data_IF_912062800990
#
_entry.id   IF_912062800990
#
_cell.length_a   1.000
_cell.length_b   1.000
_cell.length_c   1.000
_cell.angle_alpha   90.00
_cell.angle_beta   90.00
_cell.angle_gamma   90.00
#
_symmetry.space_group_name_H-M   'P 1'
#
loop_
_entity.id
_entity.type
_entity.pdbx_description
1 polymer ?
#
# COMPACT_ATOMS: atom_id res chain seq x y z
N UNK A 1 0.76 -15.88 -0.41
CA UNK A 1 1.53 -17.24 -0.92
C UNK A 1 2.91 -16.77 -1.51
N UNK A 2 4.35 -17.18 -1.13
CA UNK A 2 5.18 -16.79 -1.10
C UNK A 2 5.99 -17.47 -2.35
N UNK A 3 7.42 -17.26 -2.73
CA UNK A 3 8.75 -17.73 -3.41
C UNK A 3 9.96 -17.63 -2.13
N UNK A 4 10.51 -18.84 -2.48
CA UNK A 4 12.00 -19.04 -1.50
C UNK A 4 12.29 -19.78 -2.31
N UNK A 5 13.68 -19.12 -2.33
CA UNK A 5 15.06 -19.92 -2.44
C UNK A 5 15.84 -20.00 -1.26
N UNK A 6 16.24 -21.35 -1.19
CA UNK A 6 17.27 -21.78 -0.24
C UNK A 6 18.45 -22.41 -0.48
N UNK A 7 19.87 -21.69 -0.41
CA UNK A 7 20.89 -21.76 -0.76
C UNK A 7 22.17 -22.72 0.03
N UNK A 8 22.11 -23.75 -0.26
CA UNK A 8 23.32 -24.87 0.72
C UNK A 8 24.22 -24.46 -0.05
N UNK A 9 25.03 -24.07 0.61
CA UNK A 9 26.70 -23.61 1.00
C UNK A 9 27.26 -24.49 0.84
N UNK A 10 28.71 -25.34 0.25
CA UNK A 10 29.75 -26.08 0.90
C UNK A 10 30.44 -25.47 1.94
N UNK A 11 30.75 -24.36 1.88
CA UNK A 11 31.79 -23.92 2.75
C UNK A 11 31.62 -22.26 2.80
N UNK A 12 31.32 -22.25 3.74
CA UNK A 12 31.27 -20.40 4.57
C UNK A 12 30.86 -20.59 5.67
N UNK A 13 31.25 -19.71 6.27
CA UNK A 13 30.92 -19.22 7.87
C UNK A 13 29.95 -18.03 7.72
N UNK A 14 29.48 -18.13 9.34
CA UNK A 14 28.17 -17.68 9.69
C UNK A 14 28.55 -15.87 9.38
N UNK A 15 29.86 -15.58 9.55
CA UNK A 15 30.37 -13.97 9.37
C UNK A 15 30.37 -13.83 7.76
N UNK A 16 30.73 -15.16 7.07
CA UNK A 16 30.80 -14.48 5.04
C UNK A 16 29.46 -14.66 4.93
N UNK A 17 28.14 -15.49 5.13
CA UNK A 17 27.48 -15.40 4.79
C UNK A 17 26.59 -13.56 5.32
N UNK A 18 26.38 -13.71 6.67
CA UNK A 18 26.67 -11.96 6.80
C UNK A 18 26.99 -10.96 6.14
N UNK A 19 28.34 -10.99 6.05
CA UNK A 19 29.01 -10.00 5.27
C UNK A 19 28.40 -9.76 4.21
N UNK A 20 27.96 -10.87 2.88
CA UNK A 20 27.22 -10.87 1.91
C UNK A 20 25.81 -10.20 1.71
N UNK A 21 25.29 -10.47 3.20
CA UNK A 21 23.84 -10.21 2.83
C UNK A 21 23.88 -8.67 3.56
N UNK A 22 24.92 -7.96 4.32
CA UNK A 22 25.04 -6.27 4.58
C UNK A 22 25.92 -5.58 3.31
N UNK A 23 26.74 -6.03 2.63
CA UNK A 23 27.33 -5.95 1.16
C UNK A 23 25.89 -6.05 0.13
N UNK A 24 25.45 -6.28 0.15
CA UNK A 24 23.93 -6.29 -0.54
C UNK A 24 22.59 -5.82 -0.46
N UNK A 25 23.33 -4.63 0.56
CA UNK A 25 22.52 -4.00 1.22
C UNK A 25 21.47 -4.19 2.13
N UNK A 26 20.97 -5.51 2.49
CA UNK A 26 20.43 -5.82 3.54
C UNK A 26 20.69 -5.38 5.07
N UNK A 27 19.33 -5.30 5.84
CA UNK A 27 19.31 -4.11 6.99
C UNK A 27 18.97 -5.63 8.05
N UNK A 28 20.10 -6.11 8.93
CA UNK A 28 19.46 -6.90 10.43
C UNK A 28 18.51 -6.42 11.20
N UNK A 29 17.53 -7.34 11.01
CA UNK A 29 16.37 -7.20 12.15
C UNK A 29 15.94 -8.01 13.00
N UNK A 30 15.40 -7.49 14.04
CA UNK A 30 15.40 -7.86 14.80
C UNK A 30 14.34 -8.77 15.56
N UNK A 31 13.01 -8.21 14.82
CA UNK A 31 11.41 -8.62 14.64
C UNK A 31 11.49 -9.40 13.17
N UNK A 32 11.23 -10.63 13.54
CA UNK A 32 10.97 -11.69 11.92
C UNK A 32 9.88 -11.62 11.93
N UNK A 33 9.60 -11.06 10.64
CA UNK A 33 8.43 -11.57 9.86
C UNK A 33 8.12 -13.12 9.03
N UNK A 34 8.85 -14.25 9.87
CA UNK A 34 9.68 -15.72 9.73
C UNK A 34 9.40 -16.02 10.97
N UNK A 35 8.67 -17.05 11.07
CA UNK A 35 8.59 -18.07 12.27
C UNK A 35 9.40 -19.54 11.42
N UNK A 36 10.64 -19.71 10.98
CA UNK A 36 10.78 -21.08 10.92
C UNK A 36 11.25 -22.21 12.07
N UNK A 37 10.58 -23.42 12.18
CA UNK A 37 10.38 -24.17 13.60
C UNK A 37 12.12 -24.53 13.96
N UNK A 38 13.32 -23.72 13.28
CA UNK A 38 14.61 -24.58 13.73
C UNK A 38 15.38 -23.12 13.68
N UNK A 39 14.32 -21.79 13.97
CA UNK A 39 14.90 -20.78 14.78
C UNK A 39 16.39 -20.16 14.35
N UNK A 40 16.03 -19.80 12.88
CA UNK A 40 17.08 -19.11 12.24
C UNK A 40 18.20 -18.29 12.76
N UNK A 41 19.51 -18.51 12.00
CA UNK A 41 20.41 -17.72 13.35
C UNK A 41 20.50 -15.98 12.94
N UNK A 42 19.90 -15.87 11.68
CA UNK A 42 20.45 -14.29 11.76
C UNK A 42 19.07 -13.71 10.65
N UNK A 43 18.16 -12.78 10.95
CA UNK A 43 17.45 -12.49 9.97
C UNK A 43 17.92 -10.88 9.77
N UNK A 44 17.52 -11.12 8.23
CA UNK A 44 17.75 -9.70 7.06
C UNK A 44 16.53 -9.50 6.49
N UNK A 45 16.53 -7.88 6.63
CA UNK A 45 15.51 -7.71 5.01
C UNK A 45 16.17 -6.33 4.14
N UNK A 46 15.46 -6.59 3.34
CA UNK A 46 15.98 -5.41 1.92
C UNK A 46 14.53 -5.05 1.46
N UNK A 47 14.33 -3.24 1.46
CA UNK A 47 13.28 -3.06 0.50
C UNK A 47 14.30 -1.48 -0.08
N UNK A 48 13.61 -1.78 -1.25
CA UNK A 48 13.88 -0.16 -2.04
C UNK A 48 12.54 0.50 -2.05
N UNK A 49 12.45 1.78 -1.45
CA UNK A 49 11.88 2.84 -1.09
C UNK A 49 11.77 3.74 -2.47
N UNK A 50 12.91 3.70 -2.81
CA UNK A 50 13.17 4.96 -4.58
C UNK A 50 12.32 4.56 -5.52
N UNK A 51 11.74 5.12 -6.36
CA UNK A 51 10.93 5.40 -7.52
C UNK A 51 9.91 3.76 -7.22
N UNK A 52 9.26 3.65 -6.21
CA UNK A 52 8.53 2.57 -5.29
C UNK A 52 8.48 1.16 -6.44
N UNK A 53 10.07 1.00 -6.31
CA UNK A 53 10.58 -0.18 -6.75
C UNK A 53 10.34 -1.70 -6.05
N UNK A 54 10.37 -1.64 -4.98
CA UNK A 54 9.80 -2.75 -3.67
C UNK A 54 8.20 -2.88 -3.73
N UNK A 55 8.00 -3.74 -3.49
CA UNK A 55 6.29 -3.87 -3.15
C UNK A 55 6.85 -4.56 -1.64
N UNK A 56 7.40 -5.60 -1.45
CA UNK A 56 7.39 -6.38 -0.22
C UNK A 56 8.83 -6.62 0.14
N UNK A 57 9.75 -5.97 -0.50
CA UNK A 57 11.25 -6.13 -0.29
C UNK A 57 11.83 -8.03 -0.24
N UNK A 58 12.41 -8.44 0.16
CA UNK A 58 13.38 -9.61 0.25
C UNK A 58 13.66 -9.77 1.28
N UNK A 59 13.06 -10.50 1.72
CA UNK A 59 13.71 -11.48 3.54
C UNK A 59 14.95 -12.42 3.36
N UNK A 60 15.79 -12.07 4.16
CA UNK A 60 16.96 -13.22 4.09
C UNK A 60 17.31 -13.80 5.54
N UNK A 61 17.49 -15.38 5.65
CA UNK A 61 18.08 -15.79 7.05
C UNK A 61 19.01 -16.76 6.77
N UNK A 62 19.80 -16.67 7.81
CA UNK A 62 21.31 -17.85 7.74
C UNK A 62 20.60 -18.67 8.50
N UNK A 63 20.91 -20.38 8.52
CA UNK A 63 20.08 -21.24 9.51
C UNK A 63 21.23 -22.37 9.50
N UNK A 64 21.11 -23.07 9.98
CA UNK A 64 21.60 -24.60 10.16
C UNK A 64 21.04 -25.55 9.18
N UNK A 65 21.55 -26.46 8.35
CA UNK A 65 21.08 -27.29 7.40
C UNK A 65 21.07 -28.65 8.32
N UNK A 66 19.83 -29.35 8.10
CA UNK A 66 19.75 -30.84 8.38
C UNK A 66 20.82 -31.99 7.89
N UNK A 67 21.08 -32.92 8.60
CA UNK A 67 21.70 -33.71 7.74
C UNK A 67 21.03 -34.35 6.25
N UNK A 68 19.93 -34.81 6.58
CA UNK A 68 19.02 -34.57 5.18
C UNK A 68 19.39 -34.21 4.19
N UNK A 69 19.00 -32.91 4.19
CA UNK A 69 19.60 -31.39 3.16
C UNK A 69 21.19 -31.48 2.71
N UNK A 70 21.82 -31.44 3.76
CA UNK A 70 23.39 -31.42 3.56
C UNK A 70 23.37 -32.53 2.75
N UNK A 71 23.40 -33.96 2.79
CA UNK A 71 23.22 -35.16 1.84
C UNK A 71 22.55 -34.96 0.63
N UNK A 72 21.25 -34.39 0.27
CA UNK A 72 20.41 -34.10 -0.56
C UNK A 72 21.32 -32.71 -1.45
N UNK A 73 21.49 -32.10 -1.09
CA UNK A 73 22.15 -30.50 -1.96
C UNK A 73 23.70 -30.61 -1.94
N UNK A 74 24.21 -31.77 -1.59
CA UNK A 74 25.69 -31.81 -0.93
C UNK A 74 26.14 -30.58 -0.33
N UNK A 75 26.04 -29.66 0.71
CA UNK A 75 25.95 -28.59 1.38
C UNK A 75 26.48 -28.80 2.57
N UNK A 76 27.28 -27.38 3.28
CA UNK A 76 27.55 -27.44 4.61
C UNK A 76 26.88 -27.48 5.23
N UNK A 77 27.11 -27.26 6.55
CA UNK A 77 26.18 -26.66 7.94
C UNK A 77 25.40 -25.79 7.66
N UNK A 78 25.64 -24.83 7.06
CA UNK A 78 24.82 -23.91 7.13
C UNK A 78 24.16 -23.58 5.05
N UNK A 79 23.36 -22.86 5.44
CA UNK A 79 22.37 -22.10 4.15
C UNK A 79 21.58 -20.73 4.26
N UNK A 80 21.71 -20.24 3.05
CA UNK A 80 21.16 -18.85 2.65
C UNK A 80 19.74 -19.19 2.48
N UNK A 81 18.82 -19.00 3.48
CA UNK A 81 17.52 -18.78 2.98
C UNK A 81 16.52 -17.38 2.54
N UNK A 82 16.36 -17.34 1.19
CA UNK A 82 15.89 -15.85 0.65
C UNK A 82 14.45 -16.01 0.21
N UNK A 83 13.40 -14.73 0.59
CA UNK A 83 12.12 -14.97 0.46
C UNK A 83 11.55 -13.56 0.07
N UNK A 84 10.49 -13.98 -0.82
CA UNK A 84 9.64 -12.99 -0.94
C UNK A 84 8.17 -13.11 -1.16
N UNK A 85 7.28 -12.47 -1.32
CA UNK A 85 6.19 -12.64 -1.35
C UNK A 85 5.35 -12.86 -2.77
N UNK A 86 4.15 -13.69 -3.37
CA UNK A 86 3.97 -14.04 -4.50
C UNK A 86 3.63 -12.89 -6.01
N UNK A 87 2.79 -11.77 -4.86
CA UNK A 87 2.42 -10.22 -5.67
C UNK A 87 3.90 -9.20 -5.19
N UNK A 88 5.43 -9.70 -5.27
CA UNK A 88 6.19 -8.86 -5.11
C UNK A 88 6.68 -8.65 -6.26
N UNK A 89 7.22 -7.51 -6.94
CA UNK A 89 7.54 -6.46 -7.53
C UNK A 89 8.55 -7.22 -8.54
N UNK A 90 9.00 -6.97 -9.54
CA UNK A 90 9.82 -7.48 -10.64
C UNK A 90 11.28 -7.10 -9.41
N UNK A 91 11.85 -5.74 -9.32
CA UNK A 91 12.60 -5.05 -8.38
C UNK A 91 13.17 -6.18 -7.07
N UNK A 92 11.77 -6.75 -6.57
CA UNK A 92 12.16 -7.73 -5.46
C UNK A 92 12.62 -9.10 -6.07
N UNK A 93 11.92 -9.58 -6.89
CA UNK A 93 12.84 -10.83 -7.23
C UNK A 93 13.96 -11.08 -7.86
N UNK A 94 14.12 -10.08 -8.79
CA UNK A 94 15.55 -9.46 -9.23
C UNK A 94 16.44 -9.25 -7.96
N UNK A 95 16.41 -9.17 -7.18
CA UNK A 95 17.03 -8.90 -5.76
C UNK A 95 17.60 -10.24 -5.26
N UNK A 96 16.41 -10.47 -4.82
CA UNK A 96 15.91 -12.24 -4.71
C UNK A 96 17.39 -12.84 -5.74
N UNK A 97 16.80 -13.02 -6.86
CA UNK A 97 17.57 -13.83 -7.84
C UNK A 97 19.33 -13.50 -7.68
N UNK A 98 19.52 -12.08 -7.57
CA UNK A 98 21.23 -11.53 -7.69
C UNK A 98 21.55 -11.71 -6.22
N UNK A 99 20.91 -11.73 -5.16
CA UNK A 99 21.88 -12.38 -4.18
C UNK A 99 22.13 -13.74 -3.73
N UNK A 100 21.12 -14.64 -4.60
CA UNK A 100 21.35 -15.77 -4.30
C UNK A 100 22.51 -16.13 -5.50
N UNK A 101 22.64 -15.22 -6.62
CA UNK A 101 23.73 -15.43 -7.96
C UNK A 101 24.53 -15.11 -7.23
N UNK A 102 24.88 -14.11 -6.73
CA UNK A 102 25.98 -13.56 -5.88
C UNK A 102 26.74 -14.38 -4.46
N UNK A 103 25.96 -14.69 -4.12
CA UNK A 103 26.10 -15.57 -2.74
C UNK A 103 26.73 -16.84 -3.51
N UNK A 104 25.91 -17.49 -3.99
CA UNK A 104 26.64 -18.98 -5.17
C UNK A 104 27.68 -18.68 -5.77
N UNK A 105 28.36 -17.52 -6.09
CA UNK A 105 29.74 -17.17 -7.22
C UNK A 105 30.52 -17.07 -6.04
N UNK A 106 30.45 -16.58 -4.70
CA UNK A 106 31.38 -16.63 -3.95
C UNK A 106 31.55 -17.99 -2.81
N UNK A 107 31.01 -18.63 -2.76
CA UNK A 107 30.52 -19.68 -1.99
C UNK A 107 30.32 -21.16 -2.47
N UNK A 108 30.03 -21.31 -3.42
CA UNK A 108 29.51 -22.41 -4.16
C UNK A 108 28.56 -23.28 -4.01
N UNK A 109 28.08 -24.08 -4.33
CA UNK A 109 26.65 -24.92 -3.72
C UNK A 109 25.34 -24.87 -4.71
N UNK A 110 24.45 -25.39 -4.46
CA UNK A 110 23.21 -25.83 -4.46
C UNK A 110 22.27 -24.98 -3.76
N UNK A 111 20.80 -24.58 -4.95
CA UNK A 111 20.12 -23.92 -4.34
C UNK A 111 18.64 -24.68 -4.66
N UNK A 112 17.63 -24.41 -4.27
CA UNK A 112 16.23 -24.96 -4.37
C UNK A 112 15.41 -23.90 -4.35
N UNK A 113 14.55 -23.89 -5.30
CA UNK A 113 13.63 -22.63 -5.69
C UNK A 113 11.73 -23.52 -5.65
N UNK A 114 11.30 -23.29 -4.55
CA UNK A 114 10.43 -23.76 -4.43
C UNK A 114 9.11 -23.67 -5.14
N UNK A 115 9.36 -22.74 -6.11
CA UNK A 115 8.25 -22.46 -7.17
C UNK A 115 8.71 -22.79 -8.55
N UNK A 116 10.01 -23.69 -8.85
CA UNK A 116 10.67 -23.72 -9.83
C UNK A 116 11.80 -24.75 -9.77
N UNK A 117 12.25 -25.40 -8.43
CA UNK A 117 12.95 -26.40 -8.75
C UNK A 117 14.45 -26.29 -8.39
N UNK A 118 15.63 -27.13 -8.56
CA UNK A 118 16.69 -26.60 -7.94
C UNK A 118 17.69 -26.22 -9.14
N UNK A 119 18.56 -25.28 -8.79
CA UNK A 119 19.15 -24.74 -9.34
C UNK A 119 18.68 -23.73 -10.54
N UNK A 120 17.28 -23.37 -10.26
CA UNK A 120 16.10 -22.38 -11.34
C UNK A 120 15.79 -21.07 -10.45
N UNK A 121 16.47 -20.21 -11.28
CA UNK A 121 16.18 -18.90 -10.67
C UNK A 121 14.64 -18.60 -10.66
N UNK A 122 13.92 -17.48 -10.12
CA UNK A 122 12.76 -17.08 -10.56
C UNK A 122 12.60 -16.39 -11.95
N UNK A 123 11.67 -16.66 -12.43
CA UNK A 123 11.67 -16.04 -14.15
C UNK A 123 11.54 -14.34 -13.49
N UNK A 124 11.89 -13.69 -14.17
CA UNK A 124 11.53 -11.95 -14.00
C UNK A 124 10.53 -11.53 -14.98
N UNK A 125 9.84 -10.74 -15.03
CA UNK A 125 8.72 -10.40 -15.19
C UNK A 125 8.76 -9.04 -15.76
N UNK A 126 8.77 -8.03 -16.84
CA UNK A 126 9.38 -6.53 -16.69
C UNK A 126 7.70 -5.97 -16.17
N UNK A 127 7.97 -5.30 -15.56
CA UNK A 127 7.30 -4.17 -15.08
C UNK A 127 6.70 -2.81 -15.68
N UNK A 128 6.04 -2.85 -17.04
CA UNK A 128 6.03 -1.15 -17.56
C UNK A 128 5.16 -0.05 -16.99
N UNK A 129 5.14 -0.40 -15.76
CA UNK A 129 4.67 0.72 -15.01
C UNK A 129 5.65 1.92 -14.39
N UNK A 130 5.36 2.89 -14.82
CA UNK A 130 6.28 4.00 -14.36
C UNK A 130 6.90 4.24 -12.81
N UNK A 131 7.12 4.67 -12.41
CA UNK A 131 7.19 5.21 -10.73
C UNK A 131 6.33 5.63 -10.48
N UNK A 132 5.91 6.61 -10.67
CA UNK A 132 4.12 7.10 -10.48
C UNK A 132 3.49 5.88 -10.54
N UNK A 133 2.90 5.21 -11.55
CA UNK A 133 2.18 4.27 -11.57
C UNK A 133 2.30 3.15 -10.48
N UNK A 134 3.67 2.78 -10.34
CA UNK A 134 3.66 1.63 -9.08
C UNK A 134 3.30 1.94 -8.13
N UNK A 135 3.69 3.53 -7.56
CA UNK A 135 3.50 4.58 -6.19
C UNK A 135 1.86 4.61 -5.88
N UNK A 136 1.70 4.75 -6.70
CA UNK A 136 -0.26 4.76 -7.53
C UNK A 136 -0.79 3.36 -6.99
N UNK A 137 -0.65 2.65 -7.58
CA UNK A 137 -0.76 1.13 -7.77
C UNK A 137 -0.71 0.71 -6.41
N UNK A 138 0.48 0.78 -5.43
CA UNK A 138 0.96 0.55 -3.92
C UNK A 138 -0.40 1.17 -3.16
N UNK A 139 -0.31 2.44 -3.03
CA UNK A 139 -1.26 2.98 -2.61
C UNK A 139 -3.21 2.90 -2.63
N UNK A 140 -3.20 2.53 -4.01
CA UNK A 140 -4.30 2.20 -4.60
C UNK A 140 -4.97 0.64 -3.94
N UNK A 141 -3.88 -0.16 -3.94
CA UNK A 141 -4.35 -1.78 -3.34
C UNK A 141 -4.27 -1.83 -1.53
N UNK A 142 -3.72 -1.06 -1.11
CA UNK A 142 -3.64 -0.54 0.47
C UNK A 142 -4.93 -0.34 0.84
N UNK A 143 -4.92 0.69 0.18
CA UNK A 143 -6.28 1.70 0.58
C UNK A 143 -7.60 0.66 0.34
N UNK A 144 -7.86 0.00 -0.60
CA UNK A 144 -8.68 -1.27 -1.50
C UNK A 144 -8.69 -2.06 -0.37
N UNK A 145 -7.90 -2.41 -0.21
CA UNK A 145 -7.85 -3.61 0.77
C UNK A 145 -8.22 -3.73 2.12
N UNK A 146 -7.71 -2.04 2.63
CA UNK A 146 -8.42 -1.98 3.95
C UNK A 146 -10.02 -1.61 3.90
N UNK A 147 -10.49 -1.36 3.10
CA UNK A 147 -12.14 -0.69 2.66
C UNK A 147 -12.66 -1.58 2.84
N UNK A 148 -12.78 -2.93 2.01
CA UNK A 148 -12.71 -4.07 1.73
C UNK A 148 -12.56 -4.80 2.90
N UNK A 149 -11.83 -5.37 3.46
CA UNK A 149 -11.63 -5.87 5.00
C UNK A 149 -12.40 -5.54 6.07
N UNK A 150 -12.46 -3.91 6.15
CA UNK A 150 -13.15 -3.58 7.09
C UNK A 150 -14.81 -3.57 6.72
N UNK A 151 -15.14 -3.48 5.45
CA UNK A 151 -16.72 -3.65 4.83
C UNK A 151 -17.14 -4.95 5.45
N UNK A 152 -16.22 -5.81 5.08
CA UNK A 152 -16.26 -7.57 5.20
C UNK A 152 -17.25 -8.13 6.70
N UNK A 153 -16.00 -7.36 7.40
CA UNK A 153 -16.27 -7.59 9.09
C UNK A 153 -17.05 -6.87 10.09
N UNK A 154 -17.79 -5.96 8.90
CA UNK A 154 -18.88 -5.09 9.80
C UNK A 154 -20.25 -5.57 10.65
N UNK A 155 -19.97 -5.86 11.59
CA UNK A 155 -21.24 -6.84 12.39
C UNK A 155 -22.66 -6.36 11.80
N UNK A 156 -23.62 -6.97 11.44
CA UNK A 156 -25.30 -6.78 11.36
C UNK A 156 -25.80 -6.24 12.59
N UNK A 157 -26.85 -5.64 12.41
CA UNK A 157 -27.63 -4.99 13.78
C UNK A 157 -27.79 -6.63 14.91
N UNK A 158 -27.91 -5.87 16.29
CA UNK A 158 -28.23 -7.01 16.78
C UNK A 158 -29.90 -7.15 16.64
N UNK A 159 -29.94 -8.80 16.76
CA UNK A 159 -31.27 -9.39 16.46
C UNK A 159 -32.01 -8.86 17.24
N UNK A 160 -31.74 -8.56 18.85
CA UNK A 160 -32.75 -7.63 19.68
C UNK A 160 -33.50 -6.66 19.26
N UNK A 161 -32.53 -5.76 18.59
CA UNK A 161 -33.13 -4.39 17.60
C UNK A 161 -33.30 -4.42 16.04
N UNK A 162 -32.59 -5.25 15.89
CA UNK A 162 -33.33 -6.14 14.06
C UNK A 162 -34.71 -6.52 14.02
N UNK A 163 -34.82 -6.99 14.74
CA UNK A 163 -36.06 -7.68 14.61
C UNK A 163 -37.55 -7.08 15.46
N UNK A 164 -37.30 -5.61 16.12
CA UNK A 164 -38.60 -5.27 16.49
C UNK A 164 -39.02 -5.08 15.89
N UNK A 165 -40.83 -5.29 16.27
CA UNK A 165 -42.12 -4.54 15.44
C UNK A 165 -41.71 -3.09 14.81
N UNK A 166 -42.31 -2.83 13.43
CA UNK A 166 -42.73 -1.44 13.53
C UNK A 166 -43.42 -0.92 14.02
N UNK A 167 -44.17 -0.38 15.43
CA UNK A 167 -44.31 0.38 16.67
C UNK A 167 -43.33 0.46 17.16
N UNK A 168 -42.50 -0.34 17.01
CA UNK A 168 -41.16 -0.25 17.88
C UNK A 168 -39.65 0.34 17.40
N UNK A 169 -40.06 0.68 16.02
CA UNK A 169 -38.54 1.13 15.13
C UNK A 169 -37.68 2.00 15.69
N UNK A 170 -38.36 2.95 16.95
CA UNK A 170 -37.89 4.30 17.44
C UNK A 170 -36.92 3.25 18.42
N UNK A 171 -36.69 2.48 18.53
CA UNK A 171 -36.25 1.53 19.45
C UNK A 171 -34.83 1.34 19.31
N UNK A 172 -34.69 1.35 17.83
CA UNK A 172 -33.28 0.51 17.01
C UNK A 172 -32.30 1.59 17.10
N UNK A 173 -32.36 3.06 17.21
CA UNK A 173 -31.45 3.91 17.84
C UNK A 173 -30.52 3.08 18.89
N UNK A 174 -30.97 2.60 19.61
CA UNK A 174 -30.38 2.17 20.75
C UNK A 174 -29.31 1.05 20.44
N UNK A 175 -29.32 0.23 19.48
CA UNK A 175 -28.56 -0.54 19.16
C UNK A 175 -26.78 -0.40 18.99
N UNK A 176 -26.36 -1.13 19.97
CA UNK A 176 -25.46 -0.44 20.02
C UNK A 176 -23.82 -0.71 18.80
N UNK A 177 -24.42 -1.31 18.15
CA UNK A 177 -24.03 -1.46 16.59
C UNK A 177 -23.85 -0.30 16.12
N UNK A 178 -24.43 0.61 15.97
CA UNK A 178 -24.91 2.10 15.45
C UNK A 178 -23.82 2.78 16.19
N UNK A 179 -23.13 2.68 17.43
CA UNK A 179 -22.07 3.54 17.95
C UNK A 179 -20.66 3.43 17.04
N UNK A 180 -20.36 1.73 16.89
CA UNK A 180 -19.37 1.83 15.89
C UNK A 180 -19.81 2.26 14.64
N UNK A 181 -21.08 2.13 14.16
CA UNK A 181 -20.94 2.67 12.80
C UNK A 181 -20.65 4.27 12.32
N UNK A 182 -20.92 5.01 13.42
CA UNK A 182 -20.85 6.21 13.41
C UNK A 182 -18.95 6.59 13.55
N UNK A 183 -18.60 5.57 14.50
CA UNK A 183 -16.56 5.39 15.15
C UNK A 183 -16.54 5.34 13.47
N UNK A 184 -16.79 5.07 12.59
CA UNK A 184 -15.78 3.99 11.76
C UNK A 184 -16.15 5.29 10.04
N UNK A 185 -16.68 6.30 10.19
CA UNK A 185 -16.82 7.37 9.60
C UNK A 185 -16.08 8.03 9.11
N UNK A 186 -15.14 8.34 10.76
CA UNK A 186 -13.74 9.30 10.55
C UNK A 186 -12.35 8.44 9.65
N UNK A 187 -12.58 7.19 10.19
CA UNK A 187 -12.12 6.43 9.07
C UNK A 187 -11.96 6.15 8.26
N UNK A 188 -13.40 6.27 6.98
CA UNK A 188 -13.49 6.45 5.97
C UNK A 188 -12.71 7.80 5.44
N UNK A 189 -13.05 9.10 5.91
CA UNK A 189 -13.01 10.53 5.57
C UNK A 189 -11.25 10.19 5.45
N UNK A 190 -10.43 9.50 6.62
CA UNK A 190 -8.91 9.15 6.54
C UNK A 190 -8.39 9.15 5.38
N UNK A 191 -8.83 7.12 4.91
CA UNK A 191 -8.47 6.84 4.01
C UNK A 191 -8.90 7.39 2.60
N UNK A 192 -9.62 8.19 2.34
CA UNK A 192 -10.28 9.58 0.94
C UNK A 192 -9.00 10.46 1.28
N UNK A 193 -8.61 10.77 2.14
CA UNK A 193 -7.42 11.95 2.52
C UNK A 193 -6.41 11.46 2.42
N UNK A 194 -6.12 9.91 2.92
CA UNK A 194 -4.56 9.46 2.58
C UNK A 194 -4.66 9.24 0.91
N UNK A 195 -5.41 8.88 0.42
CA UNK A 195 -5.44 8.38 -1.48
C UNK A 195 -5.56 9.57 -2.03
N UNK A 196 -6.16 10.65 -1.53
CA UNK A 196 -5.59 11.84 -2.62
C UNK A 196 -4.25 12.74 -2.34
N UNK A 197 -4.13 12.57 -1.13
CA UNK A 197 -2.94 13.26 -0.50
C UNK A 197 -1.79 12.80 -1.30
N UNK A 198 -1.46 11.22 -0.78
CA UNK A 198 -0.60 10.59 -1.66
C UNK A 198 -0.57 10.42 -2.82
N UNK A 199 -1.73 10.31 -3.57
CA UNK A 199 -1.32 10.55 -5.53
C UNK A 199 -1.34 11.68 -5.59
N UNK A 200 -1.24 13.10 -4.74
CA UNK A 200 -1.12 14.20 -5.33
C UNK A 200 0.76 14.24 -4.80
N UNK A 201 1.24 14.19 -4.01
CA UNK A 201 2.17 14.14 -3.61
C UNK A 201 3.08 13.45 -4.57
N UNK A 202 2.88 12.05 -5.51
CA UNK A 202 3.12 10.86 -6.61
C UNK A 202 3.37 11.82 -7.15
N UNK A 203 2.33 12.53 -8.02
CA UNK A 203 2.32 13.35 -9.13
C UNK A 203 2.74 14.54 -9.40
N UNK A 204 3.23 14.99 -7.96
CA UNK A 204 3.92 16.35 -8.39
C UNK A 204 5.23 16.16 -8.55
N UNK A 205 5.71 14.66 -8.15
CA UNK A 205 7.09 14.23 -7.75
C UNK A 205 7.31 13.57 -9.80
N UNK A 206 6.41 13.29 -10.17
CA UNK A 206 7.08 12.87 -11.59
C UNK A 206 6.10 13.20 -12.98
N UNK A 207 5.25 14.01 -12.66
CA UNK A 207 4.36 14.93 -13.75
C UNK A 207 5.35 15.93 -14.39
N UNK A 208 5.78 16.16 -15.24
CA UNK A 208 6.60 17.45 -15.54
C UNK A 208 6.36 18.46 -15.77
N UNK A 209 4.89 18.77 -16.04
CA UNK A 209 3.92 20.26 -15.48
C UNK A 209 4.23 20.40 -14.39
N UNK A 210 3.75 19.66 -13.27
CA UNK A 210 4.01 19.53 -11.80
C UNK A 210 5.48 20.12 -11.55
N UNK A 211 6.77 19.45 -11.90
CA UNK A 211 7.89 20.04 -11.71
C UNK A 211 8.35 21.18 -12.37
N UNK A 212 7.78 21.66 -13.20
CA UNK A 212 7.92 23.06 -13.96
C UNK A 212 7.70 23.71 -12.91
N UNK A 213 6.14 23.99 -12.30
CA UNK A 213 5.51 24.60 -11.52
C UNK A 213 6.16 24.65 -10.36
N UNK A 214 6.69 23.59 -9.68
CA UNK A 214 7.65 23.95 -8.49
C UNK A 214 8.69 24.49 -8.81
N UNK A 215 9.70 24.63 -9.60
CA UNK A 215 10.90 25.39 -10.18
C UNK A 215 10.40 26.58 -10.28
N UNK A 216 9.23 27.07 -10.76
CA UNK A 216 8.61 29.02 -10.65
C UNK A 216 7.96 28.96 -9.26
N UNK A 217 7.63 28.22 -8.61
CA UNK A 217 6.26 28.35 -7.19
C UNK A 217 7.59 29.64 -6.52
N UNK A 218 7.28 30.71 -5.89
CA UNK A 218 7.58 31.76 -5.42
C UNK A 218 6.96 31.48 -4.10
N UNK A 219 5.76 31.01 -3.61
CA UNK A 219 5.64 30.88 -2.29
C UNK A 219 6.46 31.00 -1.11
N UNK A 220 6.79 31.81 -0.39
CA UNK A 220 7.70 30.99 1.03
C UNK A 220 7.57 29.78 1.49
N UNK A 221 8.72 29.10 2.04
CA UNK A 221 8.78 27.94 2.50
C UNK A 221 9.69 28.47 3.87
N UNK A 222 8.96 27.81 4.91
CA UNK A 222 9.54 27.80 5.92
C UNK A 222 10.64 27.48 6.35
N UNK A 223 11.48 28.43 7.01
CA UNK A 223 12.77 28.07 7.76
C UNK A 223 13.09 26.76 8.64
N UNK A 224 12.06 26.05 9.04
CA UNK A 224 12.09 24.86 9.62
C UNK A 224 11.92 24.01 8.58
N UNK A 225 10.97 23.67 7.84
CA UNK A 225 10.59 22.90 6.46
C UNK A 225 11.83 22.87 5.81
N UNK A 226 12.12 24.18 5.03
CA UNK A 226 13.25 24.48 4.66
C UNK A 226 14.80 23.12 4.94
N UNK A 227 14.88 23.64 6.42
CA UNK A 227 16.13 22.76 7.43
C UNK A 227 15.84 21.53 7.27
N UNK A 228 14.60 20.90 7.13
CA UNK A 228 13.99 18.82 7.43
C UNK A 228 14.11 18.98 5.81
N UNK A 229 13.92 19.64 4.77
CA UNK A 229 14.27 18.77 3.38
C UNK A 229 15.81 19.37 3.04
N UNK A 230 16.45 20.23 3.65
CA UNK A 230 17.97 19.87 3.50
C UNK A 230 18.30 18.93 4.26
N UNK A 231 18.27 18.45 5.34
CA UNK A 231 18.63 16.85 6.24
C UNK A 231 17.82 15.76 5.22
N UNK A 232 16.88 15.45 4.19
CA UNK A 232 16.27 14.90 3.78
C UNK A 232 15.17 13.73 4.47
N UNK A 233 14.60 14.67 5.67
CA UNK A 233 13.84 14.62 6.43
C UNK A 233 12.39 14.66 6.23
N UNK A 234 12.65 15.65 4.83
CA UNK A 234 10.81 16.01 4.11
C UNK A 234 11.15 16.16 2.58
N UNK A 235 10.24 16.16 1.80
CA UNK A 235 10.32 15.93 0.59
C UNK A 235 9.44 17.40 0.09
N UNK A 236 10.06 18.05 -0.79
CA UNK A 236 9.23 19.91 -1.19
C UNK A 236 7.94 19.30 -1.53
N UNK A 237 7.24 18.14 -2.19
CA UNK A 237 5.92 17.41 -2.69
C UNK A 237 5.08 17.63 -1.41
N UNK A 238 5.74 17.01 -0.59
CA UNK A 238 4.70 17.00 0.66
C UNK A 238 4.85 18.47 1.62
N UNK A 239 5.95 19.05 1.16
CA UNK A 239 5.21 20.59 1.88
C UNK A 239 4.78 21.74 1.27
N UNK A 240 4.53 21.21 -0.08
CA UNK A 240 3.40 21.54 -1.27
C UNK A 240 2.09 20.64 -0.78
N UNK A 241 1.54 19.44 -0.36
CA UNK A 241 0.75 19.31 -0.09
C UNK A 241 0.11 19.50 0.88
N UNK A 242 0.33 19.55 1.99
CA UNK A 242 0.29 20.46 3.34
C UNK A 242 -0.70 21.76 3.58
N UNK A 243 -0.42 22.54 2.32
CA UNK A 243 -0.96 24.10 1.70
C UNK A 243 -2.59 23.92 1.35
N UNK A 244 -3.08 22.36 1.18
CA UNK A 244 -4.11 21.64 1.11
C UNK A 244 -5.22 20.74 2.26
N UNK A 245 -5.98 21.11 2.78
CA UNK A 245 -7.01 19.86 3.69
C UNK A 245 -7.47 18.91 2.40
N UNK A 246 -7.00 17.74 2.34
CA UNK A 246 -7.90 16.75 1.87
C UNK A 246 -8.64 15.83 2.19
N UNK A 247 -9.11 16.46 3.43
CA UNK A 247 -10.79 16.17 3.62
C UNK A 247 -11.60 16.80 3.38
N UNK A 248 -11.50 17.96 2.75
CA UNK A 248 -12.39 18.76 1.75
C UNK A 248 -12.17 18.68 0.27
N UNK A 249 -12.95 18.01 -0.35
CA UNK A 249 -13.42 18.12 -1.71
C UNK A 249 -13.22 19.29 -2.90
N UNK A 250 -13.14 20.33 -2.42
CA UNK A 250 -12.95 21.42 -2.72
C UNK A 250 -11.93 21.89 -2.86
N UNK A 251 -11.07 21.39 -1.54
CA UNK A 251 -9.23 21.63 -1.73
C UNK A 251 -8.81 20.74 -2.38
N UNK A 252 -9.52 19.50 -2.28
CA UNK A 252 -9.04 18.27 -3.35
C UNK A 252 -9.00 18.75 -4.88
N UNK A 253 -10.00 19.33 -5.09
CA UNK A 253 -10.32 19.84 -6.66
C UNK A 253 -9.23 21.11 -6.82
N UNK A 254 -8.83 22.25 -6.40
CA UNK A 254 -7.90 23.23 -6.01
C UNK A 254 -6.36 22.49 -5.97
N UNK A 255 -6.33 21.57 -5.66
CA UNK A 255 -4.88 21.20 -5.46
C UNK A 255 -4.53 20.40 -6.94
N UNK A 256 -5.64 19.61 -7.36
CA UNK A 256 -5.52 18.65 -8.19
C UNK A 256 -5.69 19.81 -9.55
N UNK A 257 -6.54 21.03 -9.89
CA UNK A 257 -6.78 21.63 -10.76
C UNK A 257 -5.35 22.80 -10.95
N UNK A 258 -5.08 23.22 -9.74
CA UNK A 258 -3.65 24.05 -9.69
C UNK A 258 -2.65 23.49 -10.23
N UNK A 259 -2.34 22.67 -9.90
CA UNK A 259 -0.79 21.93 -9.73
C UNK A 259 -0.80 20.82 -11.32
N UNK A 260 -1.73 20.04 -11.54
CA UNK A 260 -1.57 19.17 -12.22
C UNK A 260 -2.90 19.12 -13.81
N UNK A 261 -3.93 20.60 -13.47
CA UNK A 261 -4.93 20.73 -14.11
C UNK A 261 -5.51 19.58 -14.55
N UNK A 262 -6.30 19.01 -13.38
CA UNK A 262 -7.30 18.19 -13.33
C UNK A 262 -8.61 18.69 -12.65
N UNK A 263 -9.38 18.75 -13.58
CA UNK A 263 -10.60 18.58 -12.98
C UNK A 263 -11.50 17.66 -11.79
N UNK A 264 -11.51 17.33 -10.63
CA UNK A 264 -11.92 17.00 -9.69
C UNK A 264 -13.44 16.38 -10.02
N UNK A 265 -14.16 17.75 -10.09
CA UNK A 265 -15.68 18.24 -10.32
C UNK A 265 -15.91 17.02 -11.53
N UNK A 266 -15.50 17.53 -12.56
CA UNK A 266 -15.68 17.17 -14.15
C UNK A 266 -15.57 15.53 -13.75
N UNK A 267 -14.74 14.93 -12.94
CA UNK A 267 -14.51 13.44 -12.77
C UNK A 267 -15.53 13.01 -11.97
N UNK A 268 -15.85 13.44 -11.08
CA UNK A 268 -17.18 12.86 -10.18
C UNK A 268 -18.30 13.22 -10.87
N UNK A 269 -18.82 14.10 -11.77
CA UNK A 269 -19.64 13.97 -12.50
C UNK A 269 -19.92 13.24 -13.67
N UNK A 270 -18.80 12.91 -14.10
CA UNK A 270 -18.78 12.21 -15.43
C UNK A 270 -19.32 10.69 -15.31
N UNK A 271 -19.84 10.09 -14.70
CA UNK A 271 -19.95 8.47 -14.39
C UNK A 271 -21.81 8.66 -15.02
N UNK A 272 -21.25 8.06 -16.02
CA UNK A 272 -22.01 8.54 -17.26
C UNK A 272 -23.00 7.22 -16.98
N UNK A 273 -23.36 6.32 -16.43
CA UNK A 273 -24.61 5.02 -16.65
C UNK A 273 -25.55 5.34 -15.88
N UNK A 274 -25.67 6.22 -15.20
CA UNK A 274 -26.94 6.73 -14.35
C UNK A 274 -26.78 8.02 -13.46
N UNK A 275 -27.64 9.49 -14.27
CA UNK A 275 -27.41 10.45 -13.44
C UNK A 275 -27.46 10.86 -12.41
N UNK A 276 -28.22 9.29 -11.47
CA UNK A 276 -28.63 9.02 -9.86
C UNK A 276 -27.02 8.65 -9.10
N UNK A 277 -26.24 8.26 -9.98
CA UNK A 277 -24.46 8.14 -9.03
C UNK A 277 -23.56 9.26 -8.86
N UNK A 278 -23.81 10.15 -9.74
CA UNK A 278 -22.96 11.31 -9.76
C UNK A 278 -23.30 12.35 -8.57
N UNK A 279 -24.73 12.81 -8.32
CA UNK A 279 -25.01 13.25 -7.13
C UNK A 279 -25.32 12.15 -6.35
N UNK A 280 -25.00 11.38 -5.92
CA UNK A 280 -24.77 10.20 -4.57
C UNK A 280 -23.35 10.61 -4.17
N UNK A 281 -22.53 10.87 -5.36
CA UNK A 281 -21.15 10.77 -4.57
C UNK A 281 -20.59 11.89 -3.81
N UNK A 282 -21.13 13.23 -4.74
CA UNK A 282 -21.00 13.97 -4.45
C UNK A 282 -21.44 14.60 -3.34
N UNK A 283 -22.91 14.17 -2.86
CA UNK A 283 -23.32 14.17 -1.71
C UNK A 283 -22.97 13.24 -0.52
N UNK A 284 -22.49 12.11 -1.14
CA UNK A 284 -22.13 10.91 -0.20
C UNK A 284 -20.76 11.20 0.96
N UNK A 285 -19.88 12.02 0.07
CA UNK A 285 -18.25 12.69 0.38
C UNK A 285 -18.65 14.04 1.21
N UNK A 286 -19.49 14.80 0.97
CA UNK A 286 -19.95 15.95 1.94
C UNK A 286 -21.21 15.72 3.53
N UNK A 287 -21.48 14.65 2.98
CA UNK A 287 -22.52 14.02 3.94
C UNK A 287 -21.35 13.24 5.27
N UNK A 288 -20.45 12.87 4.97
CA UNK A 288 -19.54 12.08 5.06
C UNK A 288 -18.17 13.04 5.58
N UNK A 289 -17.68 14.56 5.73
CA UNK A 289 -17.33 15.60 5.87
C UNK A 289 -18.24 16.20 6.63
N UNK A 290 -19.82 16.05 7.11
CA UNK A 290 -20.39 16.98 7.87
C UNK A 290 -20.67 15.95 9.17
N UNK A 291 -20.58 14.49 8.65
CA UNK A 291 -20.72 13.37 10.01
C UNK A 291 -19.24 13.95 10.47
N UNK A 292 -18.19 13.52 9.96
CA UNK A 292 -17.17 13.58 10.52
C UNK A 292 -17.04 14.74 12.05
N UNK A 293 -16.98 16.16 11.50
CA UNK A 293 -17.69 17.26 12.33
C UNK A 293 -17.90 16.67 13.57
N UNK A 294 -19.66 16.16 13.22
CA UNK A 294 -20.61 15.95 14.46
C UNK A 294 -19.79 14.70 15.40
N UNK A 295 -19.11 13.84 14.85
CA UNK A 295 -18.21 12.33 15.73
C UNK A 295 -17.25 13.26 16.34
N UNK A 296 -16.66 14.33 15.36
CA UNK A 296 -15.24 14.38 16.32
C UNK A 296 -14.98 15.27 17.31
N UNK A 297 -15.96 16.46 16.73
CA UNK A 297 -15.85 17.91 17.42
C UNK A 297 -16.96 18.10 18.72
N UNK A 298 -18.51 17.33 18.44
CA UNK A 298 -19.46 17.36 19.11
C UNK A 298 -19.86 16.44 19.85
N UNK A 299 -19.46 15.40 19.46
CA UNK A 299 -19.53 13.91 20.08
C UNK A 299 -21.23 13.63 19.64
N UNK A 300 -21.45 14.15 18.48
CA UNK A 300 -22.91 13.92 18.60
C UNK A 300 -22.96 12.56 17.18
N UNK A 301 -23.55 11.40 17.76
CA UNK A 301 -23.68 10.36 16.73
C UNK A 301 -25.05 10.22 16.26
N UNK A 302 -25.39 10.18 14.60
CA UNK A 302 -26.70 9.92 13.88
C UNK A 302 -26.92 8.19 14.55
N UNK A 303 -27.77 8.67 15.43
CA UNK A 303 -28.90 6.84 16.02
C UNK A 303 -29.25 6.38 14.78
N UNK A 304 -29.47 7.08 13.66
CA UNK A 304 -30.29 6.47 12.37
C UNK A 304 -29.30 5.78 11.49
N UNK A 305 -27.94 6.03 11.65
CA UNK A 305 -27.42 5.44 10.73
C UNK A 305 -26.67 3.81 10.84
N UNK A 306 -27.39 3.45 10.11
CA UNK A 306 -27.88 1.51 9.66
C UNK A 306 -26.31 1.10 9.06
N UNK A 307 -26.06 0.01 8.81
CA UNK A 307 -25.15 -1.11 8.84
C UNK A 307 -25.46 -0.60 6.91
N UNK A 308 -26.31 -0.23 6.26
CA UNK A 308 -26.50 -0.58 4.98
C UNK A 308 -26.34 1.30 4.61
N UNK A 309 -26.52 2.14 5.29
CA UNK A 309 -26.13 3.18 5.42
C UNK A 309 -24.50 3.79 5.19
N UNK A 310 -24.28 3.02 6.81
CA UNK A 310 -22.47 2.85 6.13
C UNK A 310 -21.63 2.32 5.34
N UNK A 311 -22.00 1.00 4.66
CA UNK A 311 -21.71 0.43 3.68
C UNK A 311 -21.92 1.09 2.45
N UNK A 312 -22.88 2.28 2.09
CA UNK A 312 -22.75 2.92 1.02
C UNK A 312 -21.98 3.84 1.12
N UNK A 313 -21.79 4.83 2.10
CA UNK A 313 -20.29 5.63 2.12
C UNK A 313 -18.87 4.23 1.84
N UNK A 314 -18.96 3.23 2.48
CA UNK A 314 -17.40 2.16 1.70
C UNK A 314 -17.42 2.23 0.26
N UNK A 315 -19.10 2.09 -0.38
CA UNK A 315 -18.86 2.21 -1.67
C UNK A 315 -18.87 3.35 -2.59
N UNK A 316 -19.08 4.15 -1.79
CA UNK A 316 -18.55 5.88 -2.40
C UNK A 316 -17.37 6.29 -2.44
N UNK A 317 -16.77 5.82 -0.91
CA UNK A 317 -15.35 6.09 -1.10
C UNK A 317 -14.50 5.28 -1.73
N UNK A 318 -14.99 3.96 -2.24
CA UNK A 318 -14.10 3.31 -3.39
C UNK A 318 -14.24 3.24 -4.12
N UNK A 319 -15.79 3.75 -4.94
CA UNK A 319 -15.23 4.67 -6.26
C UNK A 319 -15.30 5.80 -6.30
N UNK A 320 -14.83 6.67 -5.64
CA UNK A 320 -14.02 7.63 -5.47
C UNK A 320 -12.14 7.59 -6.10
N UNK A 321 -11.98 6.87 -5.30
CA UNK A 321 -10.99 6.28 -5.51
C UNK A 321 -10.37 5.31 -6.78
N UNK A 322 -11.16 4.56 -7.41
CA UNK A 322 -11.41 4.06 -9.00
C UNK A 322 -11.49 4.87 -9.88
N UNK A 323 -12.47 5.95 -9.93
CA UNK A 323 -12.25 6.92 -10.40
C UNK A 323 -11.08 7.76 -11.10
N UNK A 324 -10.91 8.04 -9.79
CA UNK A 324 -9.57 9.22 -10.42
C UNK A 324 -8.44 7.67 -11.00
N UNK A 325 -8.37 7.20 -10.36
CA UNK A 325 -7.21 5.74 -11.50
C UNK A 325 -7.72 5.96 -12.25
N UNK A 326 -8.41 5.31 -12.88
CA UNK A 326 -9.39 4.93 -14.25
C UNK A 326 -9.39 6.39 -15.06
N UNK A 327 -9.00 7.65 -14.56
CA UNK A 327 -8.79 8.87 -15.31
C UNK A 327 -7.11 8.93 -15.90
N UNK A 328 -6.56 8.82 -14.65
CA UNK A 328 -5.05 8.39 -14.71
C UNK A 328 -4.44 7.83 -15.89
N UNK A 329 -5.10 6.46 -15.55
CA UNK A 329 -4.42 5.21 -16.63
C UNK A 329 -5.66 5.62 -18.04
N UNK A 330 -6.68 6.31 -18.03
CA UNK A 330 -7.62 6.44 -19.78
C UNK A 330 -6.82 7.67 -20.40
N UNK A 331 -6.89 9.01 -19.79
CA UNK A 331 -6.92 10.57 -20.13
C UNK A 331 -5.29 11.11 -19.25
N UNK A 332 -4.41 10.62 -18.60
CA UNK A 332 -3.02 10.75 -18.55
C UNK A 332 -1.89 9.64 -18.78
N UNK A 333 -2.80 8.49 -19.79
CA UNK A 333 -1.99 7.00 -20.08
C UNK A 333 -0.71 7.06 -18.99
N UNK A 334 -0.71 7.03 -17.43
CA UNK A 334 -0.67 6.76 -16.24
C UNK A 334 -0.76 5.10 -15.97
N UNK A 335 -0.05 3.68 -16.45
CA UNK A 335 -0.20 2.43 -16.07
C UNK A 335 -0.45 2.34 -15.01
N UNK A 336 -1.13 2.00 -14.28
CA UNK A 336 -1.58 1.57 -12.65
C UNK A 336 -2.04 -0.15 -12.10
N UNK A 337 -2.99 -0.20 -12.80
CA UNK A 337 -3.64 -1.54 -12.13
C UNK A 337 -3.42 -3.07 -13.14
N UNK A 338 -2.38 -2.54 -14.29
CA UNK A 338 -1.92 -3.89 -14.65
C UNK A 338 -1.07 -4.63 -13.94
N UNK A 339 -1.23 -5.89 -13.74
CA UNK A 339 -0.10 -6.84 -12.69
C UNK A 339 0.87 -7.30 -12.99
N UNK A 340 1.95 -7.15 -12.33
CA UNK A 340 3.18 -7.29 -12.67
C UNK A 340 3.60 -8.58 -12.89
N UNK A 341 3.37 -9.11 -14.39
CA UNK A 341 3.46 -10.69 -15.01
C UNK A 341 2.10 -11.55 -14.92
N UNK A 342 2.62 -12.67 -15.20
CA UNK A 342 0.98 -13.52 -15.44
C UNK A 342 0.91 -13.74 -13.78
N UNK A 343 -0.20 -13.72 -13.61
CA UNK A 343 -0.87 -14.16 -12.19
C UNK A 343 -0.36 -15.69 -11.83
N UNK A 344 -0.11 -16.05 -11.17
CA UNK A 344 0.26 -16.93 -9.79
C UNK A 344 -1.11 -17.50 -9.45
#
# INVERSE_FOLDING_TARGET
>A
MSVVINLYVPSASRSDLRGHLLESAFSRRSKRFIVRPNGGLDYFYWFEEKDYRSFNGVEAVIFETSESERREFRGGTLSLYTRTRAGASTFDREKQNEVIRTARKAFGGRFENDGYGVNRYTPIWDDPRTPAGRGIWLLYEEITDRLEAVSYVLPDEQAAFRDLPKELAVLREFDPSRVLYNALLPFLLAAIERFFRETFIILLRYDERAKDKIREDTKKIETREALAISKGERIIEATIADRYSFQNINQIHNAFGEWLNLDIWQLIRRDKKTKRAVRTLEEAVSTLVDHRHDVIHSFLFDPSLDRKALLRFFTAARSLVDLLVSHLETDRDILIRQPPGPGF
#
